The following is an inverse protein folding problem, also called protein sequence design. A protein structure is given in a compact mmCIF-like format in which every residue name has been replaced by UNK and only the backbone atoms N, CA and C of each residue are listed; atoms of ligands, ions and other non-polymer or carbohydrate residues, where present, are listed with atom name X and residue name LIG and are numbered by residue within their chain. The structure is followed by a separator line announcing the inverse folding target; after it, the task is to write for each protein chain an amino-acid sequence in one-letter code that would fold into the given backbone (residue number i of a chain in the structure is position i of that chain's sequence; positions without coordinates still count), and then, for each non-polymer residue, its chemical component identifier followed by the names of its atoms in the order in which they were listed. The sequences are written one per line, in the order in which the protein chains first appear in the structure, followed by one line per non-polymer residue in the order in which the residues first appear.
data_IF_722246349685
#
_entry.id   IF_722246349685
#
_cell.length_a   1.000
_cell.length_b   1.000
_cell.length_c   1.000
_cell.angle_alpha   90.00
_cell.angle_beta   90.00
_cell.angle_gamma   90.00
#
_symmetry.space_group_name_H-M   'P 1'
#
loop_
_entity.id
_entity.type
_entity.pdbx_description
1 polymer ?
#
# COMPACT_ATOMS: atom_id res chain seq x y z
N UNK A 1 -15.75 -0.86 14.66
CA UNK A 1 -15.50 -1.83 15.70
C UNK A 1 -13.81 -2.26 16.14
N UNK A 2 -13.56 -2.53 17.22
CA UNK A 2 -11.95 -2.29 16.98
C UNK A 2 -11.61 -3.95 17.92
N UNK A 3 -10.94 -4.47 16.83
CA UNK A 3 -10.39 -6.08 17.56
C UNK A 3 -9.01 -5.25 18.24
N UNK A 4 -9.26 -5.56 19.27
CA UNK A 4 -8.78 -5.33 20.97
C UNK A 4 -7.22 -6.55 20.88
N UNK A 5 -7.00 -7.44 20.47
CA UNK A 5 -6.52 -8.60 20.18
C UNK A 5 -6.45 -9.63 19.36
N UNK A 6 -5.28 -9.81 18.04
CA UNK A 6 -5.39 -11.13 17.70
C UNK A 6 -4.37 -12.26 18.52
N UNK A 7 -5.25 -13.51 18.53
CA UNK A 7 -4.39 -14.79 19.05
C UNK A 7 -4.20 -15.86 18.17
N UNK A 8 -3.12 -16.75 18.12
CA UNK A 8 -2.99 -17.73 17.46
C UNK A 8 -2.00 -18.58 18.08
N UNK A 9 -1.95 -20.04 17.50
CA UNK A 9 -1.13 -20.83 18.16
C UNK A 9 0.37 -21.31 18.15
N UNK A 10 0.80 -19.84 17.27
CA UNK A 10 2.44 -19.56 16.72
C UNK A 10 3.01 -20.66 16.11
N UNK A 11 1.73 -21.71 15.51
CA UNK A 11 2.81 -22.30 14.55
C UNK A 11 3.06 -21.83 13.20
N UNK A 12 3.78 -22.07 12.37
CA UNK A 12 4.04 -22.14 10.65
C UNK A 12 2.98 -21.82 9.94
N UNK A 13 2.97 -21.18 9.06
CA UNK A 13 2.05 -21.04 8.62
C UNK A 13 0.73 -20.15 8.48
N UNK A 14 -0.39 -20.22 8.71
CA UNK A 14 -1.14 -19.05 9.07
C UNK A 14 -0.90 -18.64 10.56
N UNK A 15 -0.56 -19.81 11.69
CA UNK A 15 -0.83 -18.91 12.81
C UNK A 15 0.47 -17.98 12.95
N UNK A 16 1.61 -18.04 12.00
CA UNK A 16 2.46 -17.03 12.72
C UNK A 16 2.30 -15.90 11.66
N UNK A 17 1.62 -16.10 10.18
CA UNK A 17 0.94 -14.85 9.73
C UNK A 17 0.16 -13.87 10.17
N UNK A 18 -0.61 -14.57 11.26
CA UNK A 18 -2.13 -13.76 11.73
C UNK A 18 -0.70 -12.84 12.83
N UNK A 19 0.11 -13.57 13.47
CA UNK A 19 1.46 -12.94 14.44
C UNK A 19 1.88 -11.49 14.27
N UNK A 20 2.44 -12.16 12.71
CA UNK A 20 3.40 -10.98 12.09
C UNK A 20 2.62 -9.89 11.71
N UNK A 21 1.69 -10.06 11.04
CA UNK A 21 0.93 -8.82 10.96
C UNK A 21 0.17 -8.35 12.16
N UNK A 22 -0.23 -8.98 13.09
CA UNK A 22 -1.19 -7.85 14.74
C UNK A 22 0.50 -6.99 15.10
N UNK A 23 1.78 -7.37 14.84
CA UNK A 23 2.82 -6.70 15.00
C UNK A 23 3.12 -5.90 13.86
N UNK A 24 3.03 -6.12 12.56
CA UNK A 24 3.34 -4.86 12.06
C UNK A 24 1.98 -3.57 11.62
N UNK A 25 0.89 -4.06 12.20
CA UNK A 25 -0.19 -3.09 12.40
C UNK A 25 -0.33 -2.86 13.63
N UNK A 26 0.43 -3.12 14.68
CA UNK A 26 0.77 -2.67 16.39
C UNK A 26 -0.41 -2.73 16.78
N UNK A 27 -1.36 -4.30 16.52
CA UNK A 27 -2.64 -4.79 16.52
C UNK A 27 -1.70 -5.67 18.33
N UNK A 28 -2.54 -5.50 19.40
CA UNK A 28 -1.82 -6.72 20.41
C UNK A 28 -1.70 -8.01 20.18
N UNK A 29 -1.21 -9.04 20.49
CA UNK A 29 -0.98 -10.08 19.69
C UNK A 29 -1.00 -11.32 21.41
N UNK A 30 -1.14 -12.17 21.46
CA UNK A 30 -0.40 -13.31 21.86
C UNK A 30 -1.06 -14.69 21.49
N UNK A 31 -1.22 -15.75 22.39
CA UNK A 31 -2.31 -16.48 22.58
C UNK A 31 -1.27 -17.91 23.07
N UNK A 32 -2.65 -19.04 23.38
CA UNK A 32 -1.25 -20.51 23.56
C UNK A 32 -0.70 -21.26 22.88
N UNK A 33 0.03 -21.73 22.87
CA UNK A 33 1.40 -22.43 22.76
C UNK A 33 1.91 -23.83 23.43
N UNK A 34 2.13 -24.61 22.94
CA UNK A 34 2.68 -25.91 23.54
C UNK A 34 3.73 -25.76 24.79
N UNK A 35 3.52 -26.22 25.48
CA UNK A 35 4.70 -26.22 26.41
C UNK A 35 6.27 -26.51 25.93
N UNK A 36 7.25 -24.95 26.34
CA UNK A 36 8.40 -25.57 25.44
C UNK A 36 8.47 -24.58 24.11
N UNK A 37 7.34 -23.71 24.01
CA UNK A 37 6.89 -22.81 22.95
C UNK A 37 7.43 -23.86 21.77
N UNK A 38 6.93 -24.77 21.54
CA UNK A 38 7.15 -25.90 20.24
C UNK A 38 6.37 -25.26 18.95
N UNK A 39 6.99 -25.28 17.74
CA UNK A 39 6.11 -25.06 16.73
C UNK A 39 6.95 -26.63 16.00
N UNK A 40 6.21 -26.37 14.76
CA UNK A 40 7.32 -27.48 13.38
C UNK A 40 8.65 -27.45 12.81
N UNK A 41 9.59 -26.15 12.99
CA UNK A 41 10.57 -25.83 13.20
C UNK A 41 11.38 -26.04 14.48
N UNK A 42 11.02 -25.73 15.34
CA UNK A 42 11.38 -25.74 16.65
C UNK A 42 10.59 -24.96 17.78
N UNK A 43 11.58 -24.18 18.46
CA UNK A 43 11.44 -23.02 19.24
C UNK A 43 10.94 -22.03 19.16
N UNK A 44 9.48 -21.21 19.24
CA UNK A 44 8.81 -20.19 18.70
C UNK A 44 9.52 -18.88 19.24
N UNK A 45 10.07 -18.55 18.22
CA UNK A 45 10.61 -16.98 18.05
C UNK A 45 10.39 -15.77 19.75
N UNK A 46 11.40 -15.41 20.18
CA UNK A 46 11.11 -14.50 21.69
C UNK A 46 10.09 -13.00 20.92
N UNK A 47 10.22 -12.48 19.76
CA UNK A 47 9.31 -11.83 19.55
C UNK A 47 7.93 -11.57 19.38
N UNK A 48 7.41 -12.45 19.34
CA UNK A 48 5.55 -12.60 20.22
C UNK A 48 5.33 -12.10 21.55
N UNK A 49 4.88 -10.97 21.86
CA UNK A 49 4.67 -10.74 23.42
C UNK A 49 3.32 -11.52 23.22
N UNK A 50 3.25 -11.75 25.35
CA UNK A 50 2.03 -12.68 25.61
C UNK A 50 1.91 -13.67 24.92
N UNK A 51 2.48 -14.48 24.32
CA UNK A 51 2.62 -16.07 24.09
C UNK A 51 2.72 -17.20 25.35
N UNK A 52 1.97 -17.60 25.99
CA UNK A 52 1.55 -18.42 27.09
C UNK A 52 1.75 -19.94 26.55
N UNK A 53 2.37 -20.29 27.70
CA UNK A 53 2.44 -22.09 27.41
C UNK A 53 1.82 -22.99 28.16
N UNK A 54 1.12 -23.62 27.54
CA UNK A 54 0.56 -24.87 27.98
C UNK A 54 1.07 -26.07 28.80
N UNK A 55 0.37 -26.62 29.83
CA UNK A 55 1.02 -27.22 30.49
C UNK A 55 1.40 -28.88 30.25
N UNK A 56 1.11 -28.89 28.67
CA UNK A 56 1.11 -29.87 27.62
C UNK A 56 2.22 -29.80 26.60
N UNK A 57 2.81 -30.63 25.79
CA UNK A 57 3.41 -29.97 24.67
C UNK A 57 2.30 -30.44 23.61
N UNK A 58 1.56 -31.57 23.54
CA UNK A 58 0.29 -31.72 22.78
C UNK A 58 -0.27 -30.71 22.23
N UNK A 59 -0.21 -30.58 20.60
CA UNK A 59 -0.78 -29.36 20.21
C UNK A 59 -2.47 -29.01 20.04
N UNK A 60 -3.20 -30.07 20.58
CA UNK A 60 -4.54 -30.24 20.52
C UNK A 60 -5.31 -29.10 21.85
N UNK A 61 -4.06 -29.12 22.51
CA UNK A 61 -4.55 -28.25 24.13
C UNK A 61 -4.35 -27.01 24.20
N UNK A 62 -3.35 -26.55 22.91
CA UNK A 62 -3.33 -25.48 23.18
C UNK A 62 -4.01 -24.45 21.50
N UNK A 63 -4.68 -25.68 21.25
CA UNK A 63 -5.66 -25.04 19.93
C UNK A 63 -7.07 -25.25 20.32
N UNK A 64 -7.55 -26.33 21.53
CA UNK A 64 -8.68 -26.01 22.29
C UNK A 64 -8.56 -24.91 23.05
N UNK A 65 -7.26 -23.86 23.71
CA UNK A 65 -7.57 -22.72 24.59
C UNK A 65 -7.46 -21.50 23.81
N UNK A 66 -6.76 -21.55 22.70
CA UNK A 66 -6.62 -20.88 22.05
C UNK A 66 -8.51 -20.22 21.21
N UNK A 67 -8.90 -21.18 21.01
CA UNK A 67 -10.64 -21.03 20.71
C UNK A 67 -11.68 -20.60 21.83
N UNK A 68 -11.10 -21.35 22.94
CA UNK A 68 -11.93 -21.12 24.19
C UNK A 68 -11.94 -19.55 24.59
N UNK A 69 -10.45 -19.06 24.55
CA UNK A 69 -9.95 -17.99 25.16
C UNK A 69 -10.07 -16.73 24.17
N UNK A 70 -10.99 -17.34 22.78
CA UNK A 70 -10.58 -16.20 22.14
C UNK A 70 -12.66 -15.70 21.90
N UNK A 71 -12.94 -14.57 21.23
CA UNK A 71 -14.69 -14.16 21.31
C UNK A 71 -14.89 -15.13 19.74
N UNK A 72 -13.78 -14.95 18.72
CA UNK A 72 -14.49 -15.77 17.35
C UNK A 72 -13.51 -16.24 16.95
N UNK A 73 -12.87 -17.25 15.91
CA UNK A 73 -11.84 -18.16 15.10
C UNK A 73 -12.92 -17.92 13.75
N UNK A 74 -11.58 -17.72 13.43
CA UNK A 74 -11.11 -17.47 11.69
C UNK A 74 -10.21 -18.45 11.35
N UNK A 75 -10.66 -19.64 10.40
CA UNK A 75 -9.52 -20.34 9.71
C UNK A 75 -9.30 -19.97 8.19
N UNK A 76 -8.30 -19.58 7.83
CA UNK A 76 -8.08 -20.03 6.48
C UNK A 76 -7.22 -21.20 5.68
N UNK A 77 -7.43 -21.43 4.61
CA UNK A 77 -7.00 -23.02 4.33
C UNK A 77 -6.85 -22.92 2.69
N UNK A 78 -5.90 -24.02 1.90
CA UNK A 78 -6.44 -24.24 0.22
C UNK A 78 -6.96 -25.63 0.49
N UNK A 79 -8.13 -25.69 0.36
CA UNK A 79 -8.70 -27.22 0.07
C UNK A 79 -9.68 -27.02 1.53
N UNK A 80 -9.80 -28.14 1.50
CA UNK A 80 -10.62 -28.21 2.83
C UNK A 80 -10.22 -28.48 4.09
N UNK A 81 -10.99 -28.51 5.07
CA UNK A 81 -10.52 -28.42 6.46
C UNK A 81 -9.87 -29.98 6.86
N UNK A 82 -8.49 -29.94 6.95
CA UNK A 82 -7.71 -31.21 7.51
C UNK A 82 -7.15 -30.77 8.60
N UNK A 83 -6.81 -32.24 9.78
CA UNK A 83 -5.80 -31.93 10.51
C UNK A 83 -6.14 -31.32 11.23
N UNK A 84 -5.09 -30.32 12.29
CA UNK A 84 -5.73 -29.04 13.28
C UNK A 84 -6.28 -28.51 12.66
N UNK A 85 -6.77 -27.95 11.66
CA UNK A 85 -7.33 -26.97 11.22
C UNK A 85 -8.81 -27.17 11.08
N UNK A 86 -9.52 -29.13 11.24
CA UNK A 86 -10.40 -29.68 11.25
C UNK A 86 -10.49 -29.27 12.59
N UNK A 87 -9.76 -30.24 13.36
CA UNK A 87 -9.97 -29.87 14.74
C UNK A 87 -10.32 -28.55 15.53
N UNK A 88 -9.70 -27.46 15.47
CA UNK A 88 -9.99 -25.81 15.73
C UNK A 88 -11.22 -25.73 15.14
N UNK A 89 -11.97 -26.08 13.57
CA UNK A 89 -12.97 -26.12 13.67
C UNK A 89 -14.33 -26.49 14.51
N UNK A 90 -13.96 -28.07 14.80
CA UNK A 90 -14.84 -28.89 15.94
C UNK A 90 -14.69 -28.08 16.83
N UNK A 91 -14.07 -27.71 17.37
CA UNK A 91 -13.92 -27.13 18.90
C UNK A 91 -14.84 -25.78 18.57
N UNK A 92 -14.25 -25.06 17.84
CA UNK A 92 -15.36 -23.62 17.81
C UNK A 92 -16.79 -24.18 17.88
N UNK A 93 -17.04 -25.24 17.04
CA UNK A 93 -18.71 -25.56 17.06
C UNK A 93 -19.47 -26.70 18.35
N UNK A 94 -18.15 -26.57 19.10
CA UNK A 94 -18.28 -27.15 20.25
C UNK A 94 -18.81 -26.41 21.39
N UNK A 95 -17.58 -25.52 21.21
CA UNK A 95 -17.78 -24.71 22.45
C UNK A 95 -18.36 -23.72 21.75
N UNK A 96 -19.45 -23.05 20.79
CA UNK A 96 -20.40 -22.05 20.17
C UNK A 96 -19.74 -21.05 20.33
N UNK A 97 -18.97 -20.91 19.62
CA UNK A 97 -17.65 -19.85 19.04
C UNK A 97 -18.03 -19.67 18.00
N UNK A 98 -18.44 -18.40 17.74
CA UNK A 98 -18.51 -17.94 16.30
C UNK A 98 -17.21 -17.98 15.26
N UNK A 99 -17.46 -18.62 14.13
CA UNK A 99 -16.76 -19.46 13.00
C UNK A 99 -16.52 -18.99 12.38
N UNK A 100 -15.30 -18.55 11.05
CA UNK A 100 -15.84 -18.25 9.68
C UNK A 100 -14.31 -19.18 9.27
N UNK A 101 -14.64 -20.27 8.32
CA UNK A 101 -13.62 -20.55 7.80
C UNK A 101 -13.54 -20.15 6.29
N UNK A 102 -12.71 -19.88 5.40
CA UNK A 102 -12.52 -19.99 4.24
C UNK A 102 -11.47 -20.77 3.55
N UNK A 103 -11.95 -21.02 2.41
CA UNK A 103 -11.29 -22.16 1.78
C UNK A 103 -10.76 -21.07 0.58
N UNK A 104 -9.46 -20.86 0.51
CA UNK A 104 -8.69 -19.83 -0.22
C UNK A 104 -8.78 -20.11 -1.76
N UNK A 105 -8.40 -21.39 -2.19
CA UNK A 105 -8.25 -22.57 -3.38
C UNK A 105 -9.39 -21.88 -4.13
N UNK A 106 -10.49 -21.83 -3.62
CA UNK A 106 -11.73 -21.24 -4.69
C UNK A 106 -12.03 -20.09 -4.56
N UNK A 107 -11.34 -18.89 -3.99
CA UNK A 107 -11.37 -17.63 -3.66
C UNK A 107 -10.71 -16.71 -4.31
N UNK A 108 -10.52 -15.63 -4.58
CA UNK A 108 -9.97 -14.71 -4.97
C UNK A 108 -9.34 -14.08 -3.78
N UNK A 109 -8.02 -13.26 -3.73
CA UNK A 109 -8.01 -12.56 -2.01
C UNK A 109 -8.54 -11.72 -1.61
N UNK A 110 -9.26 -10.67 -3.15
CA UNK A 110 -10.19 -9.66 -3.14
C UNK A 110 -11.48 -10.52 -1.87
N UNK A 111 -11.75 -11.53 -2.80
CA UNK A 111 -13.22 -12.11 -2.16
C UNK A 111 -13.00 -12.38 -0.59
N UNK A 112 -11.99 -12.97 -0.12
CA UNK A 112 -11.75 -13.51 0.74
C UNK A 112 -11.92 -12.00 2.24
N UNK A 113 -11.00 -11.09 1.42
CA UNK A 113 -10.70 -9.80 2.17
C UNK A 113 -12.33 -9.43 2.54
N UNK A 114 -13.28 -9.33 1.42
CA UNK A 114 -14.50 -8.84 1.93
C UNK A 114 -15.67 -9.62 2.53
N UNK A 115 -15.28 -10.86 2.06
CA UNK A 115 -16.37 -12.05 3.27
C UNK A 115 -15.82 -11.61 4.79
N UNK A 116 -14.05 -11.87 5.15
CA UNK A 116 -13.93 -11.54 5.93
C UNK A 116 -14.57 -10.42 6.67
N UNK A 117 -13.93 -9.10 6.10
CA UNK A 117 -14.76 -7.66 7.01
C UNK A 117 -16.20 -7.67 6.85
N UNK A 118 -17.04 -8.86 5.98
CA UNK A 118 -18.85 -8.68 6.32
C UNK A 118 -19.04 -9.76 8.05
N UNK A 119 -18.47 -10.73 7.88
CA UNK A 119 -18.12 -11.56 9.05
C UNK A 119 -17.93 -10.45 10.72
N UNK A 120 -16.81 -9.83 10.43
CA UNK A 120 -16.05 -9.47 11.51
C UNK A 120 -17.64 -8.49 11.83
N UNK A 121 -18.03 -7.45 11.23
CA UNK A 121 -18.70 -6.51 11.04
C UNK A 121 -19.95 -6.99 12.11
N UNK A 122 -20.52 -8.45 11.79
CA UNK A 122 -21.24 -9.12 12.46
C UNK A 122 -21.32 -9.94 13.43
N UNK A 123 -19.87 -10.42 13.88
CA UNK A 123 -19.60 -10.75 14.93
C UNK A 123 -19.25 -9.83 16.09
N UNK A 124 -18.59 -8.73 15.89
CA UNK A 124 -17.93 -8.01 16.68
C UNK A 124 -16.94 -8.53 17.49
N UNK A 125 -16.15 -9.56 16.87
CA UNK A 125 -15.38 -9.93 18.36
C UNK A 125 -13.98 -8.78 18.42
N UNK A 126 -13.76 -8.57 20.27
CA UNK A 126 -12.98 -8.67 20.78
C UNK A 126 -11.44 -8.92 20.46
N UNK A 127 -11.72 -9.97 20.95
CA UNK A 127 -10.41 -11.29 20.90
C UNK A 127 -10.47 -12.09 19.72
N UNK A 128 -10.22 -11.89 18.45
CA UNK A 128 -10.04 -13.23 17.50
C UNK A 128 -8.99 -14.34 17.39
N UNK A 129 -9.48 -14.88 17.31
CA UNK A 129 -8.77 -16.33 16.96
C UNK A 129 -8.12 -16.59 15.70
N UNK A 130 -7.37 -16.63 14.78
CA UNK A 130 -6.99 -17.14 13.74
C UNK A 130 -6.02 -18.45 13.53
N UNK A 131 -6.35 -19.06 12.82
CA UNK A 131 -6.34 -20.42 12.77
C UNK A 131 -5.94 -21.15 10.83
N UNK A 132 -4.54 -22.01 10.96
CA UNK A 132 -4.92 -22.42 9.61
C UNK A 132 -3.60 -23.77 9.91
N UNK A 133 -3.76 -24.39 8.49
CA UNK A 133 -2.21 -25.42 8.43
C UNK A 133 -1.01 -24.74 8.59
N UNK A 134 0.15 -25.52 8.86
CA UNK A 134 1.32 -25.48 9.22
C UNK A 134 2.54 -25.05 7.87
N UNK A 135 2.88 -23.99 7.37
CA UNK A 135 4.00 -24.31 6.47
C UNK A 135 4.16 -25.35 5.80
N UNK A 136 4.85 -27.09 6.75
CA UNK A 136 5.19 -28.30 5.77
C UNK A 136 3.48 -28.52 4.97
N UNK A 137 2.80 -28.48 5.56
CA UNK A 137 1.09 -28.99 4.70
C UNK A 137 0.86 -28.01 3.84
N UNK A 138 1.37 -26.49 3.87
CA UNK A 138 0.51 -26.15 2.84
C UNK A 138 2.51 -24.83 2.48
N UNK A 139 2.80 -24.64 1.36
CA UNK A 139 4.34 -23.94 1.24
C UNK A 139 3.67 -22.81 1.30
N UNK A 140 2.40 -22.44 0.67
CA UNK A 140 2.16 -20.72 0.06
C UNK A 140 0.93 -20.41 1.25
N UNK A 141 0.67 -20.68 2.24
CA UNK A 141 -0.70 -20.33 2.81
C UNK A 141 0.12 -19.08 3.75
N UNK A 142 1.13 -19.00 4.39
CA UNK A 142 1.64 -18.42 4.91
C UNK A 142 1.86 -16.50 4.63
N UNK A 143 1.95 -16.74 3.14
CA UNK A 143 2.41 -15.37 2.06
C UNK A 143 0.67 -14.92 2.03
N UNK A 144 0.08 -15.95 1.41
CA UNK A 144 -1.51 -15.25 0.97
C UNK A 144 -2.35 -15.15 2.22
N UNK A 145 -2.15 -16.10 3.47
CA UNK A 145 -3.18 -15.56 4.82
C UNK A 145 -2.21 -13.92 5.26
N UNK A 146 -1.10 -14.09 5.05
CA UNK A 146 -0.50 -12.38 5.22
C UNK A 146 -1.08 -11.36 4.43
N UNK A 147 -1.26 -11.73 3.04
CA UNK A 147 -1.70 -10.03 2.51
C UNK A 147 -3.22 -10.26 2.69
N UNK A 148 -4.28 -11.55 2.73
CA UNK A 148 -5.45 -10.73 3.14
C UNK A 148 -5.36 -10.58 5.07
N UNK A 149 -5.17 -10.66 5.49
CA UNK A 149 -5.08 -10.45 7.00
C UNK A 149 -4.68 -8.77 7.00
N UNK A 150 -3.38 -9.05 6.40
CA UNK A 150 -3.04 -7.18 6.47
C UNK A 150 -4.11 -6.47 6.05
N UNK A 151 -4.28 -6.67 4.66
CA UNK A 151 -5.42 -5.97 3.81
C UNK A 151 -6.86 -5.69 5.15
N UNK A 152 -7.84 -6.71 5.36
CA UNK A 152 -8.38 -6.90 6.64
C UNK A 152 -8.31 -5.97 7.66
N UNK A 153 -7.33 -6.26 7.87
CA UNK A 153 -7.22 -5.37 9.35
C UNK A 153 -6.81 -4.19 9.23
N UNK A 154 -6.18 -3.77 8.08
CA UNK A 154 -5.58 -2.05 7.84
C UNK A 154 -7.03 -1.48 7.48
N UNK A 155 -7.73 -1.97 6.44
CA UNK A 155 -8.96 -1.66 6.44
C UNK A 155 -10.49 -1.52 7.59
N UNK A 156 -10.14 -2.69 8.55
CA UNK A 156 -11.17 -2.14 9.74
C UNK A 156 -10.43 -1.32 11.08
N UNK A 157 -9.14 -0.98 10.56
CA UNK A 157 -8.58 0.09 11.40
C UNK A 157 -9.04 1.25 11.37
N UNK A 158 -9.10 1.38 9.57
CA UNK A 158 -9.46 2.24 8.86
C UNK A 158 -11.17 2.83 9.22
N UNK A 159 -11.79 1.99 8.70
CA UNK A 159 -13.26 1.98 9.32
C UNK A 159 -13.26 2.27 11.05
N UNK A 160 -12.78 1.99 11.86
CA UNK A 160 -12.74 2.24 13.66
C UNK A 160 -11.78 3.92 13.68
N UNK A 161 -11.32 4.18 12.60
CA UNK A 161 -11.00 5.85 12.77
C UNK A 161 -12.13 6.96 12.09
N UNK A 162 -12.73 5.99 11.32
CA UNK A 162 -14.34 6.89 10.50
C UNK A 162 -15.25 6.73 11.76
N UNK A 163 -15.63 5.28 12.39
CA UNK A 163 -16.26 5.43 13.76
C UNK A 163 -15.81 6.24 15.02
N UNK A 164 -14.81 6.56 15.22
CA UNK A 164 -14.69 7.60 16.14
C UNK A 164 -14.40 8.68 15.67
N UNK A 165 -14.66 8.90 14.35
CA UNK A 165 -15.43 10.22 13.74
C UNK A 165 -16.86 10.40 13.62
N UNK A 166 -17.62 9.60 14.19
CA UNK A 166 -19.28 9.73 14.37
C UNK A 166 -19.28 10.76 15.10
N UNK A 167 -18.67 12.54 15.44
CA UNK A 167 -19.46 13.13 15.86
C UNK A 167 -19.55 14.25 14.92
N UNK A 168 -19.06 13.60 13.33
CA UNK A 168 -19.02 14.56 12.23
C UNK A 168 -20.08 13.87 11.08
N UNK A 169 -20.72 14.80 10.33
CA UNK A 169 -21.68 15.01 9.51
C UNK A 169 -21.17 13.89 8.33
N UNK A 170 -22.21 13.29 8.04
CA UNK A 170 -21.71 11.71 6.81
C UNK A 170 -21.01 12.65 5.75
N UNK A 171 -21.60 13.67 5.02
CA UNK A 171 -21.09 14.39 4.22
C UNK A 171 -19.46 15.21 4.19
N UNK A 172 -19.18 15.53 5.66
CA UNK A 172 -18.14 16.12 5.97
C UNK A 172 -16.73 14.88 6.59
N UNK A 173 -17.36 13.39 6.28
CA UNK A 173 -16.63 12.06 6.29
C UNK A 173 -16.28 11.88 4.65
N UNK A 174 -17.17 12.33 4.01
CA UNK A 174 -17.04 12.02 2.13
C UNK A 174 -16.09 12.82 1.96
N UNK A 175 -16.31 14.51 2.11
CA UNK A 175 -15.57 15.42 2.01
C UNK A 175 -13.88 15.17 2.56
N UNK A 176 -13.73 15.01 3.51
CA UNK A 176 -12.40 14.27 3.90
C UNK A 176 -11.62 13.02 3.36
N UNK A 177 -12.36 12.27 2.69
CA UNK A 177 -11.81 10.82 1.81
C UNK A 177 -11.59 11.43 0.69
N UNK A 178 -12.24 12.48 -0.02
CA UNK A 178 -12.18 12.79 -0.97
C UNK A 178 -11.30 13.75 -1.12
N UNK A 179 -10.86 14.98 -0.29
CA UNK A 179 -9.53 15.46 0.14
C UNK A 179 -8.09 15.00 0.44
N UNK A 180 -8.48 13.52 0.83
CA UNK A 180 -7.10 12.78 1.09
C UNK A 180 -6.94 12.16 -0.12
N UNK A 181 -7.69 11.45 -1.12
CA UNK A 181 -7.80 10.75 -2.41
C UNK A 181 -7.20 12.32 -3.41
N UNK A 182 -7.39 13.30 -3.57
CA UNK A 182 -6.81 14.34 -4.10
C UNK A 182 -5.57 14.75 -3.65
N UNK A 183 -5.04 14.76 -2.26
CA UNK A 183 -4.02 14.44 -1.92
C UNK A 183 -3.15 13.40 -2.16
N UNK A 184 -3.23 12.48 -1.60
CA UNK A 184 -2.49 11.52 -2.28
C UNK A 184 -2.03 11.12 -3.92
N UNK A 185 -2.96 11.27 -4.62
CA UNK A 185 -3.09 11.48 -6.52
C UNK A 185 -1.99 12.90 -6.25
N UNK A 186 -2.07 13.99 -5.86
CA UNK A 186 -1.40 15.15 -5.72
C UNK A 186 0.32 14.96 -5.70
N UNK A 187 0.46 14.16 -4.61
CA UNK A 187 1.97 13.48 -3.96
C UNK A 187 2.76 12.50 -4.63
N UNK A 188 1.28 11.56 -5.60
CA UNK A 188 1.82 10.59 -6.10
C UNK A 188 2.56 11.42 -7.44
N UNK A 189 1.99 12.20 -8.40
CA UNK A 189 2.15 13.15 -9.56
C UNK A 189 3.30 14.42 -9.39
N UNK A 190 3.39 14.51 -8.50
CA UNK A 190 4.26 15.62 -7.83
C UNK A 190 5.64 15.05 -7.89
N UNK A 191 5.81 13.84 -7.17
CA UNK A 191 6.87 12.91 -7.42
C UNK A 191 7.68 12.90 -8.82
N UNK A 192 6.56 12.07 -9.67
CA UNK A 192 7.07 12.15 -10.59
C UNK A 192 7.60 13.18 -11.36
N UNK A 193 6.80 14.10 -11.63
CA UNK A 193 7.08 15.48 -11.71
C UNK A 193 8.52 15.95 -11.59
N UNK A 194 8.75 15.84 -10.40
CA UNK A 194 10.57 16.27 -10.05
C UNK A 194 11.60 15.33 -11.04
N UNK A 195 10.73 13.74 -10.48
CA UNK A 195 11.97 12.69 -11.15
C UNK A 195 12.41 12.90 -13.08
N UNK A 196 11.47 13.76 -13.65
CA UNK A 196 11.41 13.78 -15.00
C UNK A 196 12.49 14.31 -15.41
N UNK A 197 12.95 16.02 -14.68
CA UNK A 197 14.07 16.87 -14.98
C UNK A 197 14.98 16.37 -14.74
N UNK A 198 15.19 15.40 -13.14
CA UNK A 198 16.43 14.78 -12.92
C UNK A 198 17.09 13.58 -13.30
N UNK A 199 16.07 12.64 -14.02
CA UNK A 199 16.33 11.93 -15.32
C UNK A 199 17.43 12.61 -16.57
N UNK A 200 16.83 13.67 -17.10
CA UNK A 200 16.79 14.07 -18.05
C UNK A 200 18.21 14.70 -17.96
N UNK A 201 18.64 15.70 -16.81
CA UNK A 201 19.76 15.93 -16.84
C UNK A 201 20.60 14.69 -16.20
N UNK A 202 20.70 13.68 -15.63
CA UNK A 202 21.59 12.64 -15.61
C UNK A 202 21.69 11.66 -16.72
N UNK A 203 20.65 11.99 -17.97
CA UNK A 203 21.67 10.97 -19.26
C UNK A 203 21.96 12.24 -20.36
N UNK A 204 21.67 13.68 -19.55
CA UNK A 204 22.22 14.43 -20.84
C UNK A 204 23.83 14.59 -20.40
N UNK A 205 24.49 14.65 -18.59
CA UNK A 205 25.69 14.96 -18.41
C UNK A 205 26.32 13.76 -19.02
N UNK A 206 25.90 12.48 -18.86
CA UNK A 206 26.36 11.26 -18.75
C UNK A 206 27.04 11.36 -20.91
N UNK A 207 25.91 11.73 -21.30
CA UNK A 207 26.46 12.30 -23.22
C UNK A 207 27.20 12.99 -23.17
N UNK A 208 27.32 14.14 -22.20
CA UNK A 208 28.32 15.67 -22.18
C UNK A 208 29.57 15.30 -22.02
N UNK A 209 29.67 14.31 -20.77
CA UNK A 209 30.78 13.55 -20.18
C UNK A 209 31.47 13.01 -21.40
N UNK A 210 30.86 11.73 -22.03
CA UNK A 210 31.24 11.05 -23.22
C UNK A 210 31.61 12.04 -24.67
N UNK A 211 31.10 13.26 -24.81
CA UNK A 211 31.48 14.47 -25.55
C UNK A 211 32.79 14.54 -25.14
N UNK A 212 33.00 14.82 -24.45
CA UNK A 212 34.25 15.67 -23.25
C UNK A 212 35.80 14.67 -23.62
N UNK A 213 35.36 13.17 -23.21
CA UNK A 213 36.93 12.37 -23.58
C UNK A 213 36.66 11.51 -25.12
N UNK A 214 35.61 12.28 -25.49
CA UNK A 214 35.43 11.47 -27.39
C UNK A 214 36.60 12.20 -28.09
N UNK A 215 37.24 13.59 -27.57
CA UNK A 215 37.59 14.43 -28.65
C UNK A 215 36.72 15.25 -29.60
N UNK A 216 36.98 15.09 -31.11
CA UNK A 216 36.39 15.89 -31.55
C UNK A 216 34.54 15.42 -32.00
N UNK A 217 33.82 15.82 -31.21
CA UNK A 217 32.17 15.89 -31.26
C UNK A 217 31.70 15.85 -33.04
N UNK A 218 32.89 16.61 -33.62
CA UNK A 218 32.23 16.56 -35.28
C UNK A 218 32.08 15.22 -36.22
N UNK A 219 33.03 14.26 -35.59
CA UNK A 219 33.59 12.88 -36.29
C UNK A 219 33.00 11.57 -35.17
N UNK A 220 32.36 11.99 -34.00
CA UNK A 220 32.22 10.59 -33.20
C UNK A 220 30.82 10.65 -33.33
N UNK A 221 30.02 9.88 -34.28
CA UNK A 221 28.83 8.94 -34.54
C UNK A 221 27.88 8.71 -33.42
N UNK A 222 28.54 8.25 -32.95
CA UNK A 222 28.19 7.80 -31.19
C UNK A 222 27.61 8.52 -30.11
N UNK A 223 28.36 9.88 -30.35
CA UNK A 223 27.73 11.15 -29.52
C UNK A 223 27.24 12.01 -30.10
N UNK A 224 26.67 11.66 -31.67
CA UNK A 224 26.37 12.57 -32.27
C UNK A 224 24.67 11.98 -32.31
N UNK A 225 24.50 10.53 -31.82
CA UNK A 225 23.37 9.88 -32.09
C UNK A 225 22.60 9.76 -30.85
N UNK A 226 23.84 10.16 -29.74
CA UNK A 226 23.39 10.24 -28.10
C UNK A 226 22.65 11.85 -28.00
N UNK A 227 23.48 12.40 -28.48
CA UNK A 227 22.54 14.15 -28.21
C UNK A 227 20.90 14.30 -29.31
N UNK A 228 21.01 13.23 -30.24
CA UNK A 228 20.00 13.38 -31.39
C UNK A 228 18.64 12.49 -30.11
N UNK A 229 19.38 11.46 -29.57
CA UNK A 229 18.15 10.76 -28.85
C UNK A 229 17.92 11.55 -27.69
N UNK A 230 18.82 12.32 -26.92
CA UNK A 230 18.24 12.95 -25.71
C UNK A 230 17.50 14.48 -26.24
N UNK A 231 17.43 14.82 -27.38
CA UNK A 231 16.84 16.17 -28.01
C UNK A 231 15.40 15.77 -28.10
N UNK A 232 15.15 14.21 -29.00
CA UNK A 232 13.92 13.74 -28.49
C UNK A 232 13.06 13.43 -27.30
N UNK A 233 13.87 12.84 -26.67
CA UNK A 233 13.56 12.10 -24.67
C UNK A 233 13.10 14.01 -24.43
N UNK A 234 14.00 14.72 -24.75
CA UNK A 234 13.87 16.40 -24.20
C UNK A 234 12.27 16.88 -24.07
N UNK A 235 12.28 17.22 -25.73
CA UNK A 235 10.42 17.31 -26.15
C UNK A 235 9.47 16.25 -25.49
N UNK A 236 9.81 15.14 -24.83
CA UNK A 236 8.61 13.97 -24.42
C UNK A 236 8.65 14.50 -22.59
N UNK A 237 10.23 14.90 -22.35
CA UNK A 237 9.89 15.17 -21.05
C UNK A 237 8.80 16.81 -21.08
N UNK A 238 9.41 17.48 -21.85
CA UNK A 238 8.40 18.84 -21.59
C UNK A 238 6.71 18.77 -21.82
N UNK A 239 6.41 17.62 -22.49
CA UNK A 239 5.02 17.12 -22.99
C UNK A 239 4.72 16.67 -21.96
N UNK A 240 5.24 15.75 -20.92
CA UNK A 240 4.91 15.24 -20.14
C UNK A 240 4.62 16.07 -18.76
N UNK A 241 5.45 16.90 -18.38
CA UNK A 241 6.05 17.81 -17.56
C UNK A 241 4.36 19.23 -17.86
N UNK A 242 3.89 18.94 -19.42
CA UNK A 242 3.04 19.98 -19.32
C UNK A 242 1.71 18.94 -19.13
N UNK A 243 1.37 18.21 -19.40
CA UNK A 243 0.47 17.19 -19.14
C UNK A 243 0.36 16.77 -17.39
N UNK A 244 1.45 16.62 -16.65
CA UNK A 244 1.49 16.80 -15.22
C UNK A 244 0.51 17.98 -14.69
N UNK A 245 1.12 19.01 -15.16
CA UNK A 245 0.69 20.77 -14.73
C UNK A 245 -0.88 20.39 -15.40
N UNK A 246 -1.54 19.96 -16.48
CA UNK A 246 -2.84 20.19 -16.97
C UNK A 246 -3.73 19.10 -15.77
N UNK A 247 -3.06 17.66 -15.37
CA UNK A 247 -3.60 16.66 -14.80
C UNK A 247 -3.65 17.44 -13.33
N UNK A 248 -2.65 17.74 -12.20
CA UNK A 248 -3.35 18.84 -11.39
C UNK A 248 -4.49 19.71 -11.39
N UNK A 249 -3.84 20.51 -12.38
CA UNK A 249 -5.05 21.57 -12.38
C UNK A 249 -7.04 20.85 -12.43
N UNK A 250 -6.61 20.04 -13.23
CA UNK A 250 -7.82 19.36 -13.48
C UNK A 250 -8.71 18.58 -12.16
N UNK A 251 -7.79 17.42 -11.63
CA UNK A 251 -8.02 17.01 -10.38
C UNK A 251 -8.09 17.80 -9.25
N UNK A 252 -7.92 19.37 -8.81
CA UNK A 252 -7.68 20.09 -8.05
C UNK A 252 -9.30 20.55 -8.11
N UNK A 253 -9.83 21.03 -9.37
CA UNK A 253 -10.68 21.32 -10.21
C UNK A 253 -12.12 20.45 -9.81
N UNK A 254 -11.81 18.94 -10.15
CA UNK A 254 -12.61 18.51 -9.96
C UNK A 254 -13.31 17.68 -8.41
N UNK A 255 -12.12 17.96 -7.35
CA UNK A 255 -12.25 17.86 -5.94
C UNK A 255 -13.08 19.33 -5.45
N UNK A 256 -12.84 20.35 -6.26
CA UNK A 256 -13.16 21.82 -5.88
C UNK A 256 -14.81 21.73 -6.21
N UNK A 257 -15.40 20.65 -7.49
CA UNK A 257 -16.67 20.30 -8.15
C UNK A 257 -17.30 19.49 -7.05
N UNK A 258 -16.93 18.63 -6.69
CA UNK A 258 -16.87 17.55 -5.70
C UNK A 258 -17.47 18.13 -4.54
N UNK A 259 -16.84 19.04 -3.89
CA UNK A 259 -16.99 19.58 -2.14
C UNK A 259 -17.76 20.55 -2.73
N UNK A 260 -18.28 21.36 -3.49
CA UNK A 260 -19.73 22.01 -4.28
C UNK A 260 -20.76 21.53 -3.67
N UNK A 261 -21.13 20.12 -4.57
CA UNK A 261 -22.00 19.06 -4.37
C UNK A 261 -22.59 18.61 -3.16
N UNK A 262 -21.79 18.75 -1.87
CA UNK A 262 -22.11 17.68 -1.03
C UNK A 262 -22.79 19.17 0.19
N UNK A 263 -23.41 18.59 1.22
CA UNK A 263 -24.34 19.66 1.69
C UNK A 263 -23.91 20.26 3.26
N UNK A 264 -22.88 20.52 3.04
CA UNK A 264 -21.75 20.95 3.95
C UNK A 264 -22.17 22.83 3.90
N UNK A 265 -21.55 23.61 5.35
CA UNK A 265 -22.11 24.42 5.94
C UNK A 265 -20.67 25.11 4.96
N UNK A 266 -20.77 26.30 4.74
CA UNK A 266 -19.88 27.45 3.75
C UNK A 266 -19.00 27.51 4.41
N UNK A 267 -19.02 27.36 5.89
CA UNK A 267 -17.61 27.35 6.93
C UNK A 267 -16.84 26.01 6.91
N UNK A 268 -17.64 24.91 6.58
CA UNK A 268 -16.63 24.09 6.23
C UNK A 268 -16.11 23.84 5.06
N UNK A 269 -17.03 23.88 4.18
CA UNK A 269 -16.25 23.89 2.79
C UNK A 269 -15.34 24.56 2.20
N UNK A 270 -15.11 25.94 3.50
CA UNK A 270 -13.91 26.91 3.11
C UNK A 270 -12.70 26.19 3.85
N UNK A 271 -12.99 25.74 4.99
CA UNK A 271 -11.90 25.06 5.80
C UNK A 271 -11.36 23.51 4.89
N UNK A 272 -12.57 22.73 4.19
CA UNK A 272 -11.89 21.70 3.34
C UNK A 272 -11.24 21.85 2.04
N UNK A 273 -11.39 23.34 1.45
CA UNK A 273 -10.75 23.57 0.30
C UNK A 273 -8.56 22.95 0.93
N UNK A 274 -8.72 22.82 -0.83
CA UNK A 274 -7.04 22.22 -1.00
C UNK A 274 -6.63 23.92 -1.62
N UNK A 275 -5.90 24.60 -0.42
CA UNK A 275 -5.30 26.04 -0.80
C UNK A 275 -4.04 25.65 -1.13
N UNK A 276 -3.85 26.32 -2.53
CA UNK A 276 -2.42 25.82 -3.51
C UNK A 276 -1.41 27.13 -2.37
N UNK A 277 -0.38 27.00 -2.17
CA UNK A 277 0.88 27.99 -1.80
C UNK A 277 1.29 28.57 -2.95
N UNK A 278 1.20 27.85 -4.65
CA UNK A 278 0.98 28.46 -5.76
C UNK A 278 0.27 28.06 -7.22
N UNK A 279 0.09 28.99 -8.00
CA UNK A 279 -1.12 28.95 -9.09
C UNK A 279 -0.46 28.36 -10.35
N UNK A 280 -1.08 27.38 -11.61
CA UNK A 280 -0.56 27.45 -12.40
C UNK A 280 -0.83 28.56 -13.39
N UNK A 281 -1.61 28.94 -13.46
CA UNK A 281 -2.06 30.52 -14.29
C UNK A 281 -1.01 31.85 -14.06
N UNK A 282 -1.17 32.27 -15.10
CA UNK A 282 -0.07 33.85 -14.93
C UNK A 282 -0.70 34.67 -13.89
N UNK A 283 0.23 35.25 -13.34
CA UNK A 283 1.86 35.24 -13.12
C UNK A 283 1.84 34.48 -12.39
N UNK A 284 1.31 33.72 -11.80
CA UNK A 284 1.30 32.60 -10.64
C UNK A 284 2.64 31.83 -11.01
N UNK A 285 2.50 31.20 -12.08
CA UNK A 285 3.69 29.78 -12.92
C UNK A 285 4.74 30.64 -12.45
N UNK A 286 5.21 32.05 -12.88
CA UNK A 286 6.29 32.18 -12.58
C UNK A 286 7.31 31.95 -11.07
N UNK A 287 6.61 31.62 -10.47
CA UNK A 287 6.85 31.29 -9.01
C UNK A 287 7.01 29.65 -8.96
N UNK A 288 6.39 29.07 -9.63
CA UNK A 288 7.14 27.15 -9.78
C UNK A 288 8.28 26.86 -10.91
N UNK A 289 8.70 25.72 -9.81
CA UNK A 289 9.63 25.27 -10.40
C UNK A 289 9.25 24.25 -11.75
N UNK A 290 8.45 23.97 -11.88
CA UNK A 290 8.00 23.55 -13.15
C UNK A 290 7.80 24.19 -14.48
N UNK A 291 7.67 25.94 -14.42
CA UNK A 291 7.81 26.45 -15.79
C UNK A 291 9.63 26.43 -15.55
N UNK A 292 10.57 26.82 -14.89
CA UNK A 292 11.69 27.15 -14.78
C UNK A 292 12.21 25.36 -15.17
N UNK A 293 11.84 24.52 -15.05
CA UNK A 293 12.09 23.14 -15.36
C UNK A 293 11.84 22.77 -17.08
N UNK A 294 10.68 23.43 -17.58
CA UNK A 294 10.24 23.37 -18.93
C UNK A 294 10.86 24.07 -19.79
N UNK A 295 11.61 25.27 -19.19
CA UNK A 295 12.35 26.21 -19.95
C UNK A 295 13.67 25.63 -19.93
N UNK A 296 13.96 24.87 -18.48
CA UNK A 296 15.38 24.17 -18.70
C UNK A 296 16.18 23.21 -19.58
N UNK A 297 14.89 22.06 -19.62
CA UNK A 297 14.54 21.63 -20.82
C UNK A 297 14.93 21.91 -22.16
N UNK A 298 13.96 22.53 -22.59
CA UNK A 298 13.47 23.13 -23.74
C UNK A 298 15.32 23.92 -24.19
N UNK A 299 15.98 24.83 -23.37
CA UNK A 299 17.24 25.36 -23.59
C UNK A 299 18.08 24.05 -23.84
N UNK A 300 18.27 23.51 -23.12
CA UNK A 300 18.85 22.42 -23.46
C UNK A 300 19.05 21.17 -24.36
N UNK A 301 17.75 20.99 -24.74
CA UNK A 301 17.22 20.02 -26.00
C UNK A 301 17.96 20.60 -27.10
N UNK A 302 17.22 22.49 -27.38
CA UNK A 302 17.37 22.76 -28.23
C UNK A 302 19.14 23.16 -28.76
N UNK A 303 19.97 23.17 -27.59
CA UNK A 303 21.15 22.58 -28.00
C UNK A 303 21.99 21.32 -28.01
N UNK A 304 21.28 20.79 -27.97
CA UNK A 304 21.17 18.41 -28.59
C UNK A 304 20.64 19.00 -29.94
N UNK A 305 19.73 19.72 -30.21
CA UNK A 305 19.34 19.36 -31.93
C UNK A 305 20.26 20.39 -32.52
N UNK A 306 20.73 21.85 -31.98
CA UNK A 306 21.73 22.24 -32.63
C UNK A 306 23.00 21.60 -33.36
N UNK A 307 23.28 20.98 -31.88
CA UNK A 307 24.57 20.17 -32.67
C UNK A 307 24.90 18.79 -33.29
N UNK A 308 23.37 18.05 -33.12
CA UNK A 308 23.20 17.34 -34.37
C UNK A 308 22.85 18.05 -35.88
N UNK A 309 22.48 19.13 -35.91
CA UNK A 309 22.30 19.54 -37.32
C UNK A 309 23.42 20.32 -37.58
N UNK A 310 24.80 20.92 -36.87
CA UNK A 310 25.95 21.77 -37.42
C UNK A 310 26.96 20.05 -37.64
N UNK A 311 26.78 19.13 -37.55
CA UNK A 311 27.67 17.96 -37.74
C UNK A 311 27.30 17.24 -39.34
N UNK A 312 25.80 17.95 -39.41
CA UNK A 312 25.02 17.28 -40.35
C UNK A 312 25.90 18.13 -41.90
N UNK A 313 25.89 19.59 -41.54
CA UNK A 313 25.93 20.37 -42.82
C UNK A 313 27.70 20.65 -43.27
N UNK A 314 28.42 19.88 -42.84
CA UNK A 314 30.06 19.84 -42.37
C UNK A 314 30.39 18.83 -42.34
N UNK A 315 29.97 17.60 -42.82
CA UNK A 315 30.12 15.94 -43.52
C UNK A 315 29.66 16.41 -45.59
#
# INVERSE_FOLDING_TARGET
MVISSIVSGAQTGVDRAALDVALELQIPCGGWVPKGRLDEQGIILSKYPNLRETESTEPNVRTELNVRDSDATLILTQGELIGGSKYTAQKAIELQRPLLHLDLKTRSDNAAVREIMVWLEEVKPRVLNIAGPRHSEDKTIYSRAKSILTNTLFLQSCDSLQTCSKGMDEDTSIALSLREAALADYRHWDIIRWQVPYWYCTLATAVAAGAVFAGDIKYNMAVRVGCGVLAIFGVLCIVLLANLVRYDVNTIKDYHSSLKNLRLSDTKKEALRIKRRFSFSFPGILTTASLWFIIYILLLTSGFFWTVIMGMWWM
#
